data_IF_803589638013
#
_entry.id   IF_803589638013
#
_cell.length_a   1.000
_cell.length_b   1.000
_cell.length_c   1.000
_cell.angle_alpha   90.00
_cell.angle_beta   90.00
_cell.angle_gamma   90.00
#
_symmetry.space_group_name_H-M   'P 1'
#
loop_
_entity.id
_entity.type
_entity.pdbx_description
1 polymer ?
#
# COMPACT_ATOMS: atom_id res chain seq x y z
N UNK A 1 10.67 -27.87 1.36
CA UNK A 1 11.14 -27.09 -0.29
C UNK A 1 11.13 -25.45 0.45
N UNK A 2 12.35 -25.47 1.17
CA UNK A 2 12.53 -24.13 1.82
C UNK A 2 12.95 -23.13 0.46
N UNK A 3 12.12 -22.08 0.34
CA UNK A 3 12.10 -21.21 -0.71
C UNK A 3 13.21 -20.26 -0.59
N UNK A 4 14.22 -20.11 -1.11
CA UNK A 4 15.38 -19.32 -0.69
C UNK A 4 14.95 -18.25 -1.74
N UNK A 5 14.61 -17.03 -0.75
CA UNK A 5 14.29 -16.11 -1.17
C UNK A 5 15.95 -15.33 -1.33
N UNK A 6 16.29 -15.55 -2.76
CA UNK A 6 17.90 -15.18 -3.09
C UNK A 6 18.03 -13.89 -2.33
N UNK A 7 19.05 -13.42 -1.92
CA UNK A 7 19.46 -11.67 -1.48
C UNK A 7 19.24 -11.24 -2.99
N UNK A 8 17.97 -10.24 -3.10
CA UNK A 8 18.08 -9.65 -4.30
C UNK A 8 18.91 -8.53 -3.91
N UNK A 9 20.06 -7.92 -4.81
CA UNK A 9 21.17 -7.19 -4.37
C UNK A 9 20.26 -5.83 -4.25
N UNK A 10 21.40 -5.00 -3.38
CA UNK A 10 20.57 -3.36 -2.59
C UNK A 10 20.13 -2.51 -3.90
N UNK A 11 20.47 -2.69 -5.05
CA UNK A 11 20.33 -2.09 -6.31
C UNK A 11 18.91 -2.20 -6.87
N UNK A 12 18.67 -3.36 -6.43
CA UNK A 12 16.95 -3.86 -6.65
C UNK A 12 16.01 -3.42 -5.99
N UNK A 13 16.20 -3.12 -4.97
CA UNK A 13 15.47 -2.38 -3.56
C UNK A 13 14.54 -0.86 -4.02
N UNK A 14 15.73 -0.49 -4.32
CA UNK A 14 14.89 1.01 -5.05
C UNK A 14 14.10 0.92 -6.12
N UNK A 15 14.46 0.28 -7.00
CA UNK A 15 13.44 -0.02 -7.75
C UNK A 15 12.13 -0.38 -7.59
N UNK A 16 12.16 -1.80 -6.94
CA UNK A 16 11.01 -2.18 -6.22
C UNK A 16 9.83 -1.14 -5.09
N UNK A 17 10.98 -0.51 -4.84
CA UNK A 17 9.96 0.46 -4.23
C UNK A 17 9.79 1.44 -4.28
N UNK A 18 10.15 2.29 -5.39
CA UNK A 18 9.40 2.83 -6.88
C UNK A 18 8.29 2.42 -7.53
N UNK A 19 8.21 0.95 -7.92
CA UNK A 19 7.53 0.35 -8.75
C UNK A 19 6.29 0.37 -6.81
N UNK A 20 6.08 -0.27 -6.55
CA UNK A 20 5.67 0.17 -5.26
C UNK A 20 4.74 1.81 -4.89
N UNK A 21 5.37 2.34 -5.12
CA UNK A 21 4.99 4.06 -5.02
C UNK A 21 4.56 4.12 -5.66
N UNK A 22 4.89 4.13 -7.17
CA UNK A 22 4.31 4.64 -8.68
C UNK A 22 2.80 3.58 -8.28
N UNK A 23 2.45 2.77 -8.35
CA UNK A 23 1.24 1.81 -8.22
C UNK A 23 0.36 2.67 -6.74
N UNK A 24 0.76 2.78 -5.67
CA UNK A 24 0.12 3.24 -4.77
C UNK A 24 -0.37 4.68 -5.12
N UNK A 25 0.48 5.65 -5.66
CA UNK A 25 0.01 6.52 -6.12
C UNK A 25 -0.93 6.96 -7.82
N UNK A 26 -0.80 5.92 -8.52
CA UNK A 26 -1.90 5.73 -9.57
C UNK A 26 -3.31 5.43 -9.23
N UNK A 27 -2.95 4.17 -7.92
CA UNK A 27 -4.58 3.90 -7.12
C UNK A 27 -4.83 5.25 -6.52
N UNK A 28 -4.12 6.05 -5.59
CA UNK A 28 -4.74 7.25 -4.85
C UNK A 28 -5.35 8.35 -5.78
N UNK A 29 -4.53 8.74 -6.74
CA UNK A 29 -5.58 9.35 -7.71
C UNK A 29 -6.89 8.82 -8.60
N UNK A 30 -6.74 7.32 -8.81
CA UNK A 30 -7.81 6.85 -8.84
C UNK A 30 -9.36 7.02 -8.15
N UNK A 31 -8.74 6.95 -7.00
CA UNK A 31 -9.64 7.02 -5.66
C UNK A 31 -10.25 8.16 -5.65
N UNK A 32 -8.95 8.99 -5.16
CA UNK A 32 -9.44 10.69 -5.86
C UNK A 32 -10.39 10.90 -6.45
N UNK A 33 -10.48 10.62 -7.79
CA UNK A 33 -11.49 10.96 -8.92
C UNK A 33 -12.99 10.24 -8.75
N UNK A 34 -12.60 8.91 -7.92
CA UNK A 34 -13.92 8.75 -7.59
C UNK A 34 -14.55 9.18 -6.02
N UNK A 35 -13.80 9.50 -5.32
CA UNK A 35 -14.37 10.25 -4.20
C UNK A 35 -15.52 10.89 -4.17
N UNK A 36 -15.83 11.90 -5.89
CA UNK A 36 -17.08 12.47 -5.88
C UNK A 36 -18.07 11.98 -6.25
N UNK A 37 -17.91 10.66 -6.51
CA UNK A 37 -19.22 9.81 -7.44
C UNK A 37 -19.42 8.51 -6.12
N UNK A 38 -18.92 8.76 -4.82
CA UNK A 38 -19.13 7.81 -4.08
C UNK A 38 -20.30 8.40 -2.79
N UNK A 39 -20.63 8.02 -1.73
CA UNK A 39 -22.00 8.70 -0.60
C UNK A 39 -20.59 9.23 0.77
N UNK A 40 -21.10 10.39 0.67
CA UNK A 40 -20.13 11.25 1.71
C UNK A 40 -20.14 10.70 3.14
N UNK A 41 -20.49 9.64 3.63
CA UNK A 41 -20.30 8.76 4.89
C UNK A 41 -18.58 8.12 4.43
N UNK A 42 -18.35 7.61 3.20
CA UNK A 42 -17.36 6.97 2.62
C UNK A 42 -16.34 7.65 2.62
N UNK A 43 -16.52 9.07 2.40
CA UNK A 43 -15.02 10.02 2.03
C UNK A 43 -14.20 9.83 3.20
N UNK A 44 -14.85 10.19 4.58
CA UNK A 44 -13.64 10.30 5.61
C UNK A 44 -12.91 9.03 5.39
N UNK A 45 -13.87 7.93 5.24
CA UNK A 45 -12.90 6.56 5.07
C UNK A 45 -11.94 6.33 4.54
N UNK A 46 -12.62 6.72 3.25
CA UNK A 46 -11.41 6.57 2.13
C UNK A 46 -10.42 7.67 2.58
N UNK A 47 -10.52 9.14 2.95
CA UNK A 47 -9.60 10.19 3.39
C UNK A 47 -8.43 9.35 4.61
N UNK A 48 -8.61 8.99 5.45
CA UNK A 48 -8.02 8.12 6.36
C UNK A 48 -7.19 7.34 5.85
N UNK A 49 -8.00 6.34 4.99
CA UNK A 49 -6.92 4.94 4.11
C UNK A 49 -6.04 5.64 3.58
N UNK A 50 -6.26 6.40 2.57
CA UNK A 50 -5.40 7.20 1.22
C UNK A 50 -4.14 7.89 2.51
N UNK A 51 -4.62 8.74 3.83
CA UNK A 51 -3.55 8.78 4.94
C UNK A 51 -2.40 7.82 5.01
N UNK A 52 -3.45 6.60 6.00
CA UNK A 52 -2.71 5.87 6.31
C UNK A 52 -1.91 5.31 5.22
N UNK A 53 -2.06 4.93 4.22
CA UNK A 53 -1.48 4.47 3.00
C UNK A 53 -0.03 5.04 2.89
N UNK A 54 -0.52 6.84 2.88
CA UNK A 54 0.92 7.12 2.72
C UNK A 54 1.75 7.19 3.86
N UNK A 55 1.40 6.99 4.84
CA UNK A 55 2.27 6.80 5.85
C UNK A 55 2.98 5.45 6.05
N UNK A 56 2.14 4.41 5.13
CA UNK A 56 2.74 2.92 5.13
C UNK A 56 4.02 3.05 4.50
N UNK A 57 3.47 3.66 2.81
CA UNK A 57 4.99 3.89 2.15
C UNK A 57 5.81 4.73 3.01
N UNK A 58 5.93 5.98 3.61
CA UNK A 58 6.61 6.72 4.11
C UNK A 58 7.68 5.47 4.67
N UNK A 59 7.07 4.47 5.64
CA UNK A 59 7.76 3.57 6.78
C UNK A 59 8.33 2.54 5.99
N UNK A 60 7.66 1.92 4.75
CA UNK A 60 8.50 1.08 3.65
C UNK A 60 9.44 1.52 3.08
N UNK A 61 9.58 2.97 2.33
CA UNK A 61 10.50 3.72 2.44
C UNK A 61 11.85 3.96 3.33
N UNK A 62 11.75 4.18 4.51
CA UNK A 62 12.56 3.85 5.62
C UNK A 62 13.16 2.72 5.89
N UNK A 63 12.10 1.87 5.85
CA UNK A 63 12.96 0.57 6.24
C UNK A 63 13.65 0.25 5.26
N UNK A 64 13.34 0.35 4.25
CA UNK A 64 14.17 -0.15 2.32
C UNK A 64 15.52 1.00 2.76
N UNK A 65 15.71 2.20 3.15
CA UNK A 65 16.72 2.79 2.92
C UNK A 65 18.25 2.48 4.25
N UNK A 66 17.24 1.61 5.55
CA UNK A 66 17.78 1.10 6.51
C UNK A 66 18.48 -0.78 5.49
N UNK A 67 17.90 -1.05 5.56
CA UNK A 67 17.84 -2.38 4.32
C UNK A 67 19.27 -1.85 3.69
N UNK A 68 19.13 -1.14 2.73
CA UNK A 68 20.10 -0.63 1.88
C UNK A 68 21.53 0.04 2.49
N UNK A 69 21.38 0.71 3.47
CA UNK A 69 22.53 1.64 4.32
C UNK A 69 23.28 0.13 5.44
N UNK A 70 22.36 -1.06 5.63
CA UNK A 70 22.71 -2.28 6.33
C UNK A 70 22.90 -3.43 5.90
N UNK A 71 22.94 -3.35 4.38
CA UNK A 71 23.30 -4.19 3.56
C UNK A 71 24.40 -5.18 3.53
N UNK A 72 25.94 -4.30 4.29
CA UNK A 72 27.07 -4.91 4.42
C UNK A 72 27.41 -5.41 5.57
N UNK A 73 26.35 -5.12 5.89
CA UNK A 73 26.18 -5.61 8.41
C UNK A 73 25.33 -6.99 8.20
N UNK A 74 25.64 -7.50 9.76
CA UNK A 74 24.39 -8.70 9.64
C UNK A 74 23.31 -8.58 10.17
N UNK A 75 22.84 -7.42 10.60
CA UNK A 75 21.65 -6.98 9.80
C UNK A 75 20.56 -6.43 9.03
N UNK A 76 21.36 -7.22 7.86
CA UNK A 76 20.68 -7.18 6.19
C UNK A 76 19.17 -8.14 6.19
N UNK A 77 19.62 -9.13 7.12
CA UNK A 77 18.40 -9.95 6.73
C UNK A 77 17.23 -9.89 7.55
N UNK A 78 17.73 -8.54 8.92
CA UNK A 78 16.38 -8.22 10.06
C UNK A 78 15.61 -7.30 9.25
N UNK A 79 16.31 -6.16 8.54
CA UNK A 79 15.95 -4.71 7.82
C UNK A 79 14.67 -5.41 6.53
N UNK A 80 15.45 -6.61 5.97
CA UNK A 80 14.69 -7.06 4.93
C UNK A 80 13.86 -7.73 5.08
N UNK A 81 12.93 -8.35 6.32
CA UNK A 81 11.90 -8.81 6.96
C UNK A 81 10.94 -7.52 7.32
N UNK A 82 11.76 -6.51 7.90
CA UNK A 82 11.14 -5.54 8.24
C UNK A 82 10.48 -4.78 7.21
N UNK A 83 10.98 -4.33 6.20
CA UNK A 83 10.64 -4.03 4.73
C UNK A 83 9.74 -4.79 4.22
N UNK A 84 9.79 -6.15 4.29
CA UNK A 84 9.07 -6.63 3.59
C UNK A 84 7.60 -7.13 4.84
N UNK A 85 7.81 -7.23 5.87
CA UNK A 85 6.33 -6.99 6.55
C UNK A 85 5.79 -5.60 6.54
N UNK A 86 6.56 -4.19 6.16
CA UNK A 86 5.83 -2.96 5.75
C UNK A 86 5.29 -2.57 4.71
N UNK A 87 6.26 -3.48 3.45
CA UNK A 87 5.48 -3.95 2.15
C UNK A 87 4.25 -4.32 2.17
N UNK A 88 4.12 -5.82 3.02
CA UNK A 88 2.81 -6.65 3.10
C UNK A 88 1.44 -6.10 3.92
N UNK A 89 1.89 -5.24 4.84
CA UNK A 89 0.93 -4.21 5.82
C UNK A 89 0.25 -3.23 4.37
N UNK A 90 1.14 -2.62 3.64
CA UNK A 90 0.66 -1.32 2.92
C UNK A 90 0.07 -2.29 1.74
N UNK A 91 0.23 -3.73 1.29
CA UNK A 91 -0.75 -3.91 0.43
C UNK A 91 -1.78 -4.68 0.74
N UNK A 92 -2.10 -4.72 1.94
CA UNK A 92 -3.04 -5.05 2.61
C UNK A 92 -4.35 -3.87 2.96
N UNK A 93 -3.68 -2.68 3.35
CA UNK A 93 -4.23 -1.75 3.36
C UNK A 93 -4.92 -1.08 2.24
N UNK A 94 -4.01 -1.36 1.61
CA UNK A 94 -4.46 -0.74 -0.25
C UNK A 94 -5.74 -1.84 -0.73
N UNK A 95 -5.45 -3.09 -0.22
CA UNK A 95 -6.86 -4.10 -0.57
C UNK A 95 -7.87 -3.77 0.46
N UNK A 96 -7.62 -3.02 1.84
CA UNK A 96 -8.88 -3.00 2.38
C UNK A 96 -9.52 -1.37 1.96
N UNK A 97 -8.89 -0.41 1.39
CA UNK A 97 -9.55 0.74 0.73
C UNK A 97 -10.05 0.08 -0.75
N UNK A 98 -9.57 -0.83 -1.36
CA UNK A 98 -10.25 -1.11 -2.39
C UNK A 98 -11.76 -1.54 -2.26
N UNK A 99 -11.55 -2.34 -1.37
CA UNK A 99 -12.80 -3.28 -0.59
C UNK A 99 -13.90 -1.99 -0.42
N UNK A 100 -13.33 -0.58 0.91
CA UNK A 100 -14.35 -0.12 1.21
C UNK A 100 -14.62 0.78 -0.33
N UNK A 101 -13.96 1.20 -1.12
CA UNK A 101 -14.91 1.87 -1.89
C UNK A 101 -16.03 0.56 -3.12
N UNK A 102 -15.41 -0.36 -3.27
CA UNK A 102 -16.11 -1.68 -3.63
C UNK A 102 -17.52 -1.41 -2.84
N UNK A 103 -17.73 -1.76 -1.58
CA UNK A 103 -18.47 -1.30 -0.85
C UNK A 103 -19.49 -0.78 -1.14
N UNK A 104 -18.95 0.70 -1.44
CA UNK A 104 -19.68 2.22 -1.17
C UNK A 104 -20.18 1.99 -2.61
N UNK A 105 -19.50 1.49 -3.60
CA UNK A 105 -20.49 1.77 -5.05
C UNK A 105 -21.21 0.28 -4.92
N UNK A 106 -21.36 -0.73 -4.69
CA UNK A 106 -21.96 -1.76 -4.27
C UNK A 106 -23.51 -1.38 -3.25
N UNK A 107 -23.57 -0.49 -2.17
CA UNK A 107 -24.39 0.32 -1.37
C UNK A 107 -25.06 1.73 -2.39
N UNK A 108 -24.47 2.28 -3.43
CA UNK A 108 -25.32 2.85 -4.71
C UNK A 108 -25.82 2.26 -5.39
N UNK A 109 -25.25 1.53 -6.15
CA UNK A 109 -26.46 0.57 -6.60
C UNK A 109 -27.84 -0.43 -6.25
N UNK A 110 -27.18 -0.54 -4.45
CA UNK A 110 -28.07 -1.32 -4.26
C UNK A 110 -29.19 -0.29 -3.54
N UNK A 111 -29.09 1.13 -3.81
CA UNK A 111 -29.99 1.96 -3.44
C UNK A 111 -31.14 2.46 -4.39
N UNK A 112 -30.37 2.43 -5.66
CA UNK A 112 -31.33 2.48 -6.84
C UNK A 112 -32.72 1.87 -7.17
N UNK A 113 -33.20 0.62 -5.96
CA UNK A 113 -34.44 0.36 -5.93
C UNK A 113 -35.66 1.23 -5.28
N UNK A 114 -36.20 2.16 -6.12
CA UNK A 114 -37.70 2.21 -5.20
C UNK A 114 -38.61 1.67 -5.22
N UNK A 115 -39.21 1.53 -3.71
CA UNK A 115 -40.26 1.00 -3.66
C UNK A 115 -41.73 1.99 -3.97
#
# INVERSE_FOLDING_TARGET
>A
MSSKIQPAPPEEYVPMVKEVGLALRTLLATVDDTIPVLPASTHREIEMAQKLLNSDLGELINKMKLAQQYVMTSLQHEYKKQMLTAAHALAVDAKNLLDVIDQARLKMLGQARPH
#
